data_IF_610074095759
#
_entry.id   IF_610074095759
#
_cell.length_a   1.000
_cell.length_b   1.000
_cell.length_c   1.000
_cell.angle_alpha   90.00
_cell.angle_beta   90.00
_cell.angle_gamma   90.00
#
_symmetry.space_group_name_H-M   'P 1'
#
loop_
_entity.id
_entity.type
_entity.pdbx_description
1 polymer ?
#
# COMPACT_ATOMS: atom_id res chain seq x y z
N UNK A 1 24.30 31.88 14.10
CA UNK A 1 23.05 32.69 15.23
C UNK A 1 22.83 31.20 15.56
N UNK A 2 22.47 31.52 17.34
CA UNK A 2 21.79 30.97 18.39
C UNK A 2 21.60 28.74 17.97
N UNK A 3 21.92 27.95 18.12
CA UNK A 3 22.28 27.78 19.51
C UNK A 3 21.30 26.94 20.25
N UNK A 4 20.37 25.80 20.20
CA UNK A 4 19.33 25.00 20.94
C UNK A 4 19.81 24.86 22.20
N UNK A 5 19.85 24.78 23.31
CA UNK A 5 19.57 24.03 24.64
C UNK A 5 19.40 22.22 24.79
N UNK A 6 19.90 21.54 24.97
CA UNK A 6 20.14 20.05 25.40
C UNK A 6 19.60 19.96 27.29
N UNK A 7 19.31 19.41 27.85
CA UNK A 7 19.60 18.11 28.57
C UNK A 7 19.51 17.19 28.89
N UNK A 8 20.19 16.00 29.38
CA UNK A 8 19.83 14.47 29.68
C UNK A 8 19.94 14.65 31.63
N UNK A 9 19.42 13.12 31.62
CA UNK A 9 19.18 13.23 32.95
C UNK A 9 20.08 12.76 33.87
N UNK A 10 20.14 12.92 35.13
CA UNK A 10 20.85 11.91 36.46
C UNK A 10 20.14 10.53 36.72
N UNK A 11 21.07 9.95 36.99
CA UNK A 11 21.11 8.93 38.12
C UNK A 11 20.25 8.96 39.43
N UNK A 12 20.36 7.86 40.66
CA UNK A 12 20.29 6.73 40.48
C UNK A 12 19.25 6.13 41.46
N UNK A 13 19.65 4.65 42.03
CA UNK A 13 18.85 3.52 43.09
C UNK A 13 18.07 3.04 42.61
N UNK A 14 18.33 1.77 42.29
CA UNK A 14 18.43 0.58 43.26
C UNK A 14 16.65 0.03 44.20
N UNK A 15 16.48 -1.39 43.75
CA UNK A 15 15.59 -2.13 44.37
C UNK A 15 16.06 -3.23 44.16
N UNK A 16 16.16 -4.37 45.62
CA UNK A 16 16.66 -5.82 45.49
C UNK A 16 15.54 -6.64 46.62
N UNK A 17 15.31 -7.75 46.82
CA UNK A 17 16.15 -8.82 46.38
C UNK A 17 15.26 -9.87 45.54
N UNK A 18 15.29 -11.19 45.03
CA UNK A 18 15.41 -12.37 45.32
C UNK A 18 16.59 -13.49 45.18
N UNK A 19 16.96 -13.94 45.66
CA UNK A 19 17.68 -15.68 45.54
C UNK A 19 17.13 -16.88 45.19
N UNK A 20 17.94 -17.91 44.45
CA UNK A 20 19.28 -18.55 45.43
C UNK A 20 19.51 -19.40 44.07
N UNK A 21 20.37 -20.46 44.35
CA UNK A 21 21.16 -21.45 43.99
C UNK A 21 21.53 -21.56 42.90
N UNK A 22 23.25 -21.35 42.44
CA UNK A 22 23.87 -22.36 41.87
C UNK A 22 24.48 -22.36 40.47
N UNK A 23 25.81 -23.03 40.07
CA UNK A 23 27.02 -22.99 40.85
C UNK A 23 28.09 -22.47 40.59
N UNK A 24 29.49 -22.72 41.07
CA UNK A 24 30.73 -21.84 41.09
C UNK A 24 31.24 -21.66 39.34
N UNK A 25 31.81 -20.17 38.74
CA UNK A 25 32.81 -20.27 38.19
C UNK A 25 32.85 -20.97 36.84
N UNK A 26 32.03 -21.32 35.42
CA UNK A 26 32.41 -21.13 34.21
C UNK A 26 32.68 -19.72 33.64
N UNK A 27 33.83 -19.94 33.41
CA UNK A 27 35.04 -18.73 33.12
C UNK A 27 34.63 -18.81 31.33
N UNK A 28 33.60 -17.70 31.07
CA UNK A 28 33.26 -17.36 29.48
C UNK A 28 34.96 -17.09 29.11
N UNK A 29 35.63 -18.40 28.54
CA UNK A 29 37.01 -18.06 27.90
C UNK A 29 36.60 -17.62 26.72
N UNK A 30 35.91 -15.98 26.15
CA UNK A 30 36.43 -15.26 25.23
C UNK A 30 37.90 -15.71 24.64
N UNK A 31 38.05 -16.29 23.39
CA UNK A 31 39.80 -16.36 23.22
C UNK A 31 40.09 -14.92 22.64
N UNK A 32 40.80 -14.53 23.67
CA UNK A 32 41.63 -13.11 23.71
C UNK A 32 42.73 -13.29 22.46
N UNK A 33 42.52 -13.90 21.45
CA UNK A 33 43.75 -14.38 20.63
C UNK A 33 43.28 -14.17 19.18
N UNK A 34 42.12 -13.73 18.93
CA UNK A 34 41.81 -13.54 17.54
C UNK A 34 43.05 -12.35 17.18
N UNK A 35 44.10 -12.65 16.57
CA UNK A 35 44.95 -12.03 16.14
C UNK A 35 44.62 -11.20 14.78
N UNK A 36 44.69 -9.87 14.94
CA UNK A 36 43.95 -9.12 13.64
C UNK A 36 45.26 -9.50 12.12
N UNK A 37 44.38 -9.85 11.34
CA UNK A 37 45.07 -10.21 10.00
C UNK A 37 45.28 -9.11 9.22
N UNK A 38 46.50 -8.69 9.08
CA UNK A 38 47.10 -7.74 8.23
C UNK A 38 46.71 -8.01 6.77
N UNK A 39 46.45 -6.89 6.41
CA UNK A 39 46.05 -7.03 4.63
C UNK A 39 47.47 -6.56 4.31
N UNK A 40 47.96 -7.18 3.22
CA UNK A 40 48.83 -6.89 2.80
C UNK A 40 49.11 -4.98 2.08
N UNK A 41 49.68 -4.73 1.87
CA UNK A 41 49.83 -2.93 1.27
C UNK A 41 49.59 -2.92 0.00
N UNK A 42 47.91 -2.71 -0.57
CA UNK A 42 46.86 -2.77 -1.71
C UNK A 42 46.54 -1.50 -2.18
N UNK A 43 46.66 -1.31 -3.49
CA UNK A 43 45.46 0.08 -3.72
C UNK A 43 44.69 -1.24 -5.03
N UNK A 44 43.87 -1.49 -4.27
CA UNK A 44 42.66 -1.82 -4.23
C UNK A 44 41.71 -0.79 -4.78
N UNK A 45 41.39 -1.15 -5.94
CA UNK A 45 40.56 -0.04 -7.00
C UNK A 45 39.42 -0.99 -7.69
N UNK A 46 38.20 -0.53 -7.55
CA UNK A 46 36.75 -0.82 -8.19
C UNK A 46 37.01 -0.45 -9.17
N UNK A 47 36.88 -0.87 -10.34
CA UNK A 47 36.14 -0.08 -11.78
C UNK A 47 35.37 1.04 -11.57
N UNK A 48 34.90 1.96 -12.29
CA UNK A 48 33.86 2.85 -12.28
C UNK A 48 32.71 2.35 -13.12
N UNK A 49 31.56 2.59 -12.38
CA UNK A 49 30.25 2.36 -12.95
C UNK A 49 30.10 3.16 -14.23
N UNK A 50 29.74 2.94 -15.50
CA UNK A 50 29.03 3.63 -16.57
C UNK A 50 28.20 4.69 -16.05
N UNK A 51 27.97 5.38 -16.66
CA UNK A 51 26.79 6.68 -16.56
C UNK A 51 25.30 6.13 -17.20
N UNK A 52 24.42 6.06 -16.61
CA UNK A 52 23.53 6.07 -17.70
C UNK A 52 23.13 7.07 -18.30
N UNK A 53 22.46 6.96 -19.55
CA UNK A 53 21.85 7.75 -20.85
C UNK A 53 20.67 9.04 -19.95
N UNK A 54 20.34 9.41 -20.99
CA UNK A 54 19.48 10.60 -20.67
C UNK A 54 18.75 10.47 -21.48
N UNK A 55 17.13 10.57 -20.51
CA UNK A 55 15.75 10.37 -21.70
C UNK A 55 15.74 11.24 -22.67
N UNK A 56 15.09 10.94 -23.78
CA UNK A 56 15.06 11.76 -25.01
C UNK A 56 13.69 12.68 -24.24
N UNK A 57 13.58 14.01 -24.65
CA UNK A 57 12.74 15.17 -24.70
C UNK A 57 11.36 14.80 -24.98
N UNK A 58 10.34 14.72 -24.62
CA UNK A 58 8.87 14.57 -25.10
C UNK A 58 8.45 15.62 -26.27
N UNK A 59 8.09 15.44 -27.23
CA UNK A 59 7.42 16.34 -28.28
C UNK A 59 6.85 17.41 -27.55
N UNK A 60 6.21 18.73 -28.47
CA UNK A 60 5.59 19.38 -27.51
C UNK A 60 4.33 19.05 -28.11
N UNK A 61 3.22 19.01 -26.83
CA UNK A 61 1.01 18.48 -27.28
C UNK A 61 0.60 20.29 -27.39
N UNK A 62 0.31 20.31 -28.80
CA UNK A 62 -0.28 21.84 -29.48
C UNK A 62 -2.28 21.63 -29.34
N UNK A 63 -2.73 22.46 -29.45
CA UNK A 63 -4.19 23.12 -30.04
C UNK A 63 -3.94 24.14 -31.18
N UNK A 64 -4.76 23.42 -32.19
CA UNK A 64 -4.88 24.16 -33.41
C UNK A 64 -5.92 24.16 -34.15
N UNK A 65 -6.51 25.39 -34.95
CA UNK A 65 -8.11 25.42 -35.35
C UNK A 65 -7.43 25.26 -36.54
N UNK A 66 -8.49 24.45 -37.65
CA UNK A 66 -8.51 24.31 -38.98
C UNK A 66 -9.97 24.65 -39.48
N UNK A 67 -8.76 26.03 -39.80
CA UNK A 67 -9.57 27.05 -40.75
C UNK A 67 -9.66 26.99 -42.10
N UNK A 68 -9.23 25.99 -42.77
CA UNK A 68 -9.18 25.49 -44.41
C UNK A 68 -7.47 25.83 -44.79
N UNK A 69 -6.46 26.42 -44.10
CA UNK A 69 -5.51 26.48 -44.27
C UNK A 69 -4.29 25.50 -44.22
N UNK A 70 -3.15 25.06 -44.89
CA UNK A 70 -1.98 24.07 -45.25
C UNK A 70 -1.50 24.57 -43.50
N UNK A 71 -1.23 23.19 -42.71
CA UNK A 71 -0.76 23.69 -41.77
C UNK A 71 0.58 22.26 -41.32
N UNK A 72 1.58 23.06 -41.46
CA UNK A 72 2.46 21.22 -40.73
C UNK A 72 3.16 21.61 -39.49
N UNK A 73 3.19 20.65 -39.37
CA UNK A 73 3.57 20.47 -37.43
C UNK A 73 4.76 19.54 -37.25
N UNK A 74 5.80 19.63 -36.55
CA UNK A 74 6.91 18.81 -36.23
C UNK A 74 6.61 19.02 -34.42
N UNK A 75 6.07 18.02 -34.05
CA UNK A 75 5.77 17.47 -33.00
C UNK A 75 6.59 15.84 -31.93
N UNK A 76 7.59 15.82 -33.05
CA UNK A 76 8.50 14.87 -32.71
C UNK A 76 9.11 14.37 -31.29
N UNK A 77 9.19 13.17 -30.53
CA UNK A 77 10.00 13.11 -29.43
C UNK A 77 11.50 12.87 -30.02
N UNK A 78 12.20 12.98 -29.09
CA UNK A 78 13.95 13.04 -29.42
C UNK A 78 14.25 11.55 -28.63
N UNK A 79 15.50 11.16 -29.27
CA UNK A 79 15.91 9.50 -28.92
C UNK A 79 16.39 9.68 -27.35
N UNK A 80 16.69 8.67 -26.68
CA UNK A 80 17.18 8.74 -25.20
C UNK A 80 18.58 8.42 -25.66
N UNK A 81 20.04 8.76 -24.77
CA UNK A 81 21.29 8.66 -24.83
C UNK A 81 21.45 7.41 -24.75
N UNK A 82 22.54 6.54 -25.49
CA UNK A 82 23.20 5.54 -25.08
C UNK A 82 23.61 5.93 -23.45
N UNK A 83 23.70 4.79 -23.03
CA UNK A 83 24.39 4.33 -21.00
C UNK A 83 25.74 4.03 -21.54
N UNK A 84 26.87 4.21 -21.10
CA UNK A 84 28.26 4.37 -21.02
C UNK A 84 28.56 2.83 -20.28
N UNK A 85 29.60 2.42 -21.04
CA UNK A 85 30.58 0.70 -20.61
C UNK A 85 30.71 1.31 -19.11
N UNK A 86 30.67 0.30 -18.01
CA UNK A 86 31.54 0.35 -16.26
C UNK A 86 33.54 -0.24 -16.82
N UNK A 87 34.17 0.52 -16.07
CA UNK A 87 35.40 0.19 -16.27
C UNK A 87 36.03 -1.52 -15.77
N UNK A 88 37.37 -1.69 -16.29
CA UNK A 88 37.48 -3.13 -15.58
C UNK A 88 38.05 -2.43 -14.28
N UNK A 89 37.91 -3.51 -13.47
CA UNK A 89 38.51 -3.41 -11.87
C UNK A 89 39.96 -3.51 -11.95
N UNK A 90 40.78 -3.28 -10.93
CA UNK A 90 41.84 -3.06 -11.17
C UNK A 90 42.59 -4.53 -10.26
N UNK A 91 44.08 -5.36 -11.12
CA UNK A 91 44.34 -5.67 -10.58
C UNK A 91 45.84 -5.57 -9.53
N UNK A 92 45.58 -5.95 -7.93
CA UNK A 92 46.48 -5.25 -7.19
C UNK A 92 47.82 -6.03 -7.23
N UNK A 93 48.95 -5.29 -6.69
CA UNK A 93 50.01 -5.79 -7.28
C UNK A 93 50.36 -6.94 -6.10
N UNK A 94 50.52 -7.78 -6.46
CA UNK A 94 50.92 -9.03 -5.41
C UNK A 94 52.67 -9.11 -5.49
N UNK A 95 53.57 -8.48 -5.90
CA UNK A 95 55.02 -8.24 -5.52
C UNK A 95 55.38 -9.21 -4.20
N UNK A 96 54.49 -8.21 -3.03
CA UNK A 96 55.25 -8.19 -1.85
C UNK A 96 54.67 -8.55 -0.66
N UNK A 97 54.58 -10.11 -0.77
CA UNK A 97 53.84 -11.11 0.22
C UNK A 97 54.68 -11.50 0.58
N UNK A 98 56.23 -11.32 0.54
CA UNK A 98 57.20 -11.89 0.91
C UNK A 98 58.20 -11.56 2.42
N UNK A 99 57.93 -10.94 3.30
CA UNK A 99 58.22 -10.19 4.31
C UNK A 99 57.30 -11.32 5.43
N UNK A 100 57.76 -12.55 5.84
CA UNK A 100 57.13 -13.73 6.65
C UNK A 100 56.88 -12.52 8.22
N UNK A 101 55.54 -12.20 8.43
CA UNK A 101 55.22 -11.57 9.31
C UNK A 101 56.05 -12.01 11.04
N UNK A 102 54.80 -11.66 11.97
CA UNK A 102 54.83 -12.02 13.06
C UNK A 102 53.36 -12.32 13.38
N UNK A 103 52.57 -11.91 12.14
CA UNK A 103 51.13 -11.95 12.29
C UNK A 103 50.53 -12.33 11.08
N UNK A 104 49.24 -12.83 11.01
CA UNK A 104 48.53 -13.45 9.85
C UNK A 104 48.25 -12.34 8.48
N UNK A 105 48.41 -12.86 7.25
CA UNK A 105 48.44 -11.76 6.04
C UNK A 105 47.32 -12.44 5.72
N UNK A 106 46.57 -11.51 5.03
CA UNK A 106 45.61 -11.76 3.76
C UNK A 106 46.48 -10.85 2.28
N UNK A 107 46.11 -11.82 1.40
CA UNK A 107 46.69 -11.03 0.43
C UNK A 107 45.88 -9.86 -0.50
N UNK A 108 46.45 -9.13 -1.42
CA UNK A 108 45.34 -8.10 -1.93
C UNK A 108 44.06 -8.80 -2.84
N UNK A 109 42.73 -8.50 -2.41
CA UNK A 109 41.83 -8.69 -3.11
C UNK A 109 41.77 -7.87 -4.63
N UNK A 110 41.29 -8.38 -5.62
CA UNK A 110 41.29 -7.78 -6.59
C UNK A 110 39.82 -7.08 -6.74
N UNK A 111 39.98 -5.88 -7.72
CA UNK A 111 39.19 -4.72 -7.75
C UNK A 111 37.96 -5.59 -8.22
N UNK A 112 36.73 -5.13 -7.71
CA UNK A 112 35.31 -5.00 -8.85
C UNK A 112 35.38 -4.68 -10.00
N UNK A 113 34.65 -5.44 -11.07
CA UNK A 113 34.35 -4.33 -12.42
C UNK A 113 33.11 -3.46 -12.31
N UNK A 114 32.83 -2.12 -12.87
CA UNK A 114 32.13 -1.92 -13.07
C UNK A 114 30.88 -1.91 -13.29
N UNK A 115 29.85 -1.75 -13.63
CA UNK A 115 28.11 -1.79 -14.27
C UNK A 115 27.96 -0.60 -15.46
N UNK A 116 27.87 -1.22 -16.00
CA UNK A 116 27.17 -0.59 -17.30
C UNK A 116 26.43 0.25 -16.76
N UNK A 117 25.79 1.52 -17.55
CA UNK A 117 24.97 2.06 -17.60
C UNK A 117 23.55 2.31 -17.94
N UNK A 118 22.45 2.30 -17.36
CA UNK A 118 21.07 2.17 -18.57
C UNK A 118 21.11 3.35 -19.37
N UNK A 119 20.56 2.80 -20.71
CA UNK A 119 20.45 3.48 -21.51
C UNK A 119 19.10 4.27 -21.42
N UNK A 120 19.08 5.62 -22.05
CA UNK A 120 17.95 6.43 -21.95
C UNK A 120 16.74 6.34 -22.63
N UNK A 121 15.46 6.34 -22.06
CA UNK A 121 14.24 6.41 -22.82
C UNK A 121 14.22 7.09 -24.03
N UNK A 122 13.37 6.69 -25.28
CA UNK A 122 13.13 7.73 -25.95
C UNK A 122 11.77 8.66 -25.68
N UNK A 123 11.59 10.26 -26.08
CA UNK A 123 10.76 10.73 -25.83
C UNK A 123 9.36 10.83 -26.20
N UNK A 124 8.31 10.74 -26.08
CA UNK A 124 7.01 10.38 -26.81
C UNK A 124 6.77 11.57 -27.88
N UNK A 125 6.35 11.13 -28.51
CA UNK A 125 5.41 12.53 -29.76
C UNK A 125 4.65 13.17 -28.70
N UNK A 126 4.51 14.70 -29.28
CA UNK A 126 3.43 15.66 -28.80
C UNK A 126 2.27 15.34 -29.73
N UNK A 127 1.01 15.13 -28.42
CA UNK A 127 -0.49 14.79 -28.17
C UNK A 127 -0.59 16.00 -29.18
N UNK A 128 -1.74 16.49 -30.37
CA UNK A 128 -2.62 17.79 -31.01
C UNK A 128 -4.13 17.54 -30.73
N UNK A 129 -4.80 18.80 -29.95
CA UNK A 129 -5.93 18.88 -29.97
C UNK A 129 -6.12 19.80 -31.38
N UNK A 130 -7.22 19.27 -32.34
CA UNK A 130 -7.77 20.30 -33.67
C UNK A 130 -9.37 20.46 -33.42
N UNK A 131 -9.33 21.74 -33.51
CA UNK A 131 -10.62 22.21 -33.03
C UNK A 131 -10.80 22.81 -34.75
N UNK A 132 -11.78 22.27 -35.67
CA UNK A 132 -12.86 22.55 -36.81
C UNK A 132 -14.37 22.60 -36.77
N UNK A 133 -14.86 23.18 -38.18
CA UNK A 133 -16.15 23.37 -38.00
C UNK A 133 -16.09 22.66 -39.72
N UNK A 134 -15.51 21.85 -40.48
CA UNK A 134 -15.39 21.25 -41.31
C UNK A 134 -14.30 19.97 -41.20
N UNK A 135 -14.73 18.41 -41.36
CA UNK A 135 -13.56 18.46 -41.07
C UNK A 135 -13.43 17.40 -42.21
N UNK A 136 -13.47 18.26 -43.29
CA UNK A 136 -12.53 17.76 -44.52
C UNK A 136 -11.28 19.09 -44.69
N UNK A 137 -11.54 20.14 -43.70
CA UNK A 137 -10.29 20.70 -43.63
C UNK A 137 -8.82 20.00 -42.70
N UNK A 138 -9.20 18.62 -41.99
CA UNK A 138 -8.29 18.13 -41.47
C UNK A 138 -7.19 17.41 -42.71
N UNK A 139 -7.77 17.81 -43.82
CA UNK A 139 -7.16 16.53 -45.05
C UNK A 139 -5.78 17.78 -45.24
N UNK A 140 -5.41 19.12 -44.86
CA UNK A 140 -4.35 20.20 -45.35
C UNK A 140 -3.84 20.26 -44.28
N UNK A 141 -3.93 19.82 -43.00
CA UNK A 141 -2.80 19.36 -41.78
C UNK A 141 -1.84 18.21 -41.73
N UNK A 142 -0.67 18.40 -42.56
CA UNK A 142 0.26 17.55 -41.93
C UNK A 142 0.85 17.63 -40.63
N UNK A 143 1.04 16.16 -39.88
CA UNK A 143 1.57 16.19 -38.79
C UNK A 143 2.60 14.86 -38.30
N UNK A 144 3.76 15.41 -37.88
CA UNK A 144 4.72 14.39 -37.34
C UNK A 144 5.25 14.60 -35.87
N UNK A 145 4.35 13.41 -35.51
CA UNK A 145 4.35 13.04 -33.59
C UNK A 145 5.05 11.77 -33.37
N UNK A 146 6.10 11.61 -34.20
CA UNK A 146 6.91 10.24 -33.96
C UNK A 146 7.17 10.38 -32.71
N UNK A 147 7.40 8.92 -31.84
CA UNK A 147 8.61 9.00 -30.26
C UNK A 147 9.73 9.05 -30.99
N UNK A 148 10.85 8.70 -29.94
CA UNK A 148 12.14 8.91 -30.18
C UNK A 148 12.29 7.39 -29.83
N UNK A 149 13.84 7.04 -30.45
CA UNK A 149 14.06 5.71 -29.98
C UNK A 149 14.63 5.59 -28.48
N UNK A 150 14.97 4.45 -27.81
CA UNK A 150 15.74 4.17 -26.37
C UNK A 150 16.95 4.26 -26.96
N UNK A 151 17.83 4.47 -26.44
CA UNK A 151 19.34 4.27 -26.50
C UNK A 151 19.53 3.15 -25.54
N UNK A 152 21.04 2.65 -25.62
CA UNK A 152 21.56 1.58 -25.93
C UNK A 152 21.98 1.46 -24.21
N UNK A 153 21.56 0.17 -23.71
CA UNK A 153 22.44 -0.11 -21.80
C UNK A 153 24.02 -0.27 -22.44
N UNK A 154 24.73 0.21 -21.29
CA UNK A 154 25.86 0.18 -21.30
C UNK A 154 26.22 -1.04 -20.83
N UNK A 155 27.77 -2.26 -21.37
CA UNK A 155 28.10 -2.74 -20.93
C UNK A 155 28.78 -2.97 -19.13
N UNK A 156 28.84 -3.98 -18.39
CA UNK A 156 29.36 -4.33 -17.36
C UNK A 156 30.92 -4.78 -17.61
N UNK A 157 31.73 -4.77 -16.71
CA UNK A 157 33.01 -4.82 -17.14
C UNK A 157 33.81 -6.23 -16.15
N UNK A 158 34.59 -6.06 -16.33
CA UNK A 158 35.27 -7.30 -15.61
C UNK A 158 35.81 -7.10 -14.09
N UNK A 159 35.26 -7.94 -13.32
CA UNK A 159 36.63 -8.03 -12.30
C UNK A 159 37.65 -8.38 -12.49
N UNK A 160 38.78 -8.40 -11.32
CA UNK A 160 40.14 -8.28 -11.46
C UNK A 160 40.29 -9.57 -10.31
N UNK A 161 41.18 -10.32 -11.07
CA UNK A 161 42.02 -11.95 -10.19
C UNK A 161 42.42 -11.35 -8.65
N UNK A 162 42.16 -11.77 -7.61
CA UNK A 162 43.26 -11.21 -6.61
C UNK A 162 44.92 -11.79 -6.70
N UNK A 163 45.24 -11.62 -5.59
CA UNK A 163 46.77 -11.92 -4.92
C UNK A 163 46.93 -13.53 -4.62
N UNK A 164 47.04 -14.76 -5.07
CA UNK A 164 47.33 -15.55 -4.05
C UNK A 164 48.66 -15.80 -3.10
N UNK A 165 48.85 -16.57 -1.90
CA UNK A 165 49.61 -16.67 -1.36
C UNK A 165 51.09 -17.50 -1.86
N UNK A 166 52.03 -17.50 -2.04
CA UNK A 166 53.20 -17.81 -2.11
C UNK A 166 53.16 -19.29 -1.06
N UNK A 167 53.38 -18.78 0.11
CA UNK A 167 53.31 -19.52 1.12
C UNK A 167 52.07 -19.28 2.46
N UNK A 168 51.65 -20.77 2.34
CA UNK A 168 50.35 -20.44 2.96
C UNK A 168 50.49 -20.94 4.39
N UNK A 169 51.00 -21.17 5.29
CA UNK A 169 52.00 -21.06 6.89
C UNK A 169 53.03 -21.28 6.56
N UNK A 170 53.43 -20.63 8.01
CA UNK A 170 54.98 -20.55 8.52
C UNK A 170 54.87 -20.46 10.16
N UNK A 171 56.13 -20.74 10.72
CA UNK A 171 56.29 -20.93 11.92
C UNK A 171 57.03 -19.96 12.19
N UNK A 172 57.19 -18.93 13.50
CA UNK A 172 58.37 -18.56 13.70
C UNK A 172 58.58 -18.75 15.40
N UNK A 173 59.13 -18.93 15.54
CA UNK A 173 59.92 -19.08 16.99
C UNK A 173 59.68 -17.81 18.04
N UNK A 174 59.30 -17.25 18.70
CA UNK A 174 58.88 -16.46 19.65
C UNK A 174 59.58 -16.50 20.98
N UNK A 175 60.49 -16.10 21.34
CA UNK A 175 60.68 -16.06 22.51
C UNK A 175 60.66 -14.76 23.48
N UNK A 176 60.22 -15.10 24.91
CA UNK A 176 60.03 -14.38 26.09
C UNK A 176 61.54 -14.21 26.73
N UNK A 177 61.79 -13.39 27.33
CA UNK A 177 62.98 -13.41 27.59
C UNK A 177 64.29 -12.58 27.13
N UNK A 178 64.98 -12.25 27.94
CA UNK A 178 66.76 -11.56 27.30
C UNK A 178 67.40 -12.41 26.44
N UNK A 179 68.51 -12.37 25.74
CA UNK A 179 69.26 -13.33 24.97
C UNK A 179 70.45 -13.96 26.04
N UNK A 180 70.40 -13.14 27.42
CA UNK A 180 71.25 -13.80 28.41
C UNK A 180 70.85 -14.60 29.70
N UNK A 181 69.83 -14.50 29.50
CA UNK A 181 69.01 -15.14 30.80
C UNK A 181 69.04 -17.11 30.58
N UNK A 182 69.23 -17.51 31.21
CA UNK A 182 68.46 -19.11 31.17
C UNK A 182 67.55 -19.56 30.91
N UNK A 183 66.24 -18.92 31.35
CA UNK A 183 65.00 -19.31 31.28
C UNK A 183 64.52 -18.73 30.04
N UNK A 184 64.84 -18.34 29.23
CA UNK A 184 64.33 -17.88 28.20
C UNK A 184 63.36 -18.85 27.42
N UNK A 185 62.46 -18.33 27.41
CA UNK A 185 61.47 -19.41 26.93
C UNK A 185 60.82 -18.94 25.51
N UNK A 186 61.11 -20.09 24.62
CA UNK A 186 61.01 -19.73 22.98
C UNK A 186 59.40 -20.97 22.68
N UNK A 187 58.47 -20.17 22.10
CA UNK A 187 57.55 -20.92 21.44
C UNK A 187 57.47 -20.79 20.14
N UNK A 188 56.92 -21.88 19.30
CA UNK A 188 56.85 -21.91 18.14
C UNK A 188 55.59 -21.26 17.36
N UNK A 189 55.22 -20.17 17.00
CA UNK A 189 54.09 -19.79 16.84
C UNK A 189 53.73 -19.51 15.22
N UNK A 190 52.42 -20.68 14.94
CA UNK A 190 52.22 -20.97 13.51
C UNK A 190 51.55 -19.22 13.29
N UNK A 191 51.95 -19.38 11.90
CA UNK A 191 50.85 -18.40 11.14
C UNK A 191 50.34 -18.64 9.46
N UNK A 192 48.95 -17.62 9.31
CA UNK A 192 48.34 -18.21 7.82
C UNK A 192 48.73 -17.02 6.54
N UNK A 193 48.42 -17.36 5.73
CA UNK A 193 48.36 -16.11 4.34
C UNK A 193 47.26 -16.87 4.11
N UNK A 194 46.37 -16.04 3.79
CA UNK A 194 45.09 -16.30 3.28
C UNK A 194 45.14 -15.41 1.45
N UNK A 195 44.70 -16.35 0.39
CA UNK A 195 44.82 -15.83 -0.82
C UNK A 195 43.82 -14.72 -0.74
N UNK A 196 43.62 -13.42 -1.33
CA UNK A 196 42.88 -12.54 -1.57
C UNK A 196 42.00 -12.96 -2.46
N UNK A 197 40.64 -12.41 -2.83
CA UNK A 197 39.06 -13.05 -3.47
C UNK A 197 39.20 -11.99 -4.83
N UNK A 198 39.19 -13.11 -5.47
CA UNK A 198 38.60 -11.87 -6.84
C UNK A 198 37.15 -10.96 -7.02
N UNK A 199 37.33 -9.97 -7.58
CA UNK A 199 36.44 -9.01 -7.96
C UNK A 199 35.31 -9.31 -8.73
N UNK A 200 34.31 -9.23 -8.38
CA UNK A 200 32.82 -9.64 -9.62
C UNK A 200 32.85 -9.03 -10.63
N UNK A 201 32.11 -9.55 -11.50
CA UNK A 201 32.23 -8.71 -12.77
C UNK A 201 31.08 -7.69 -12.49
N UNK A 202 30.66 -6.35 -13.35
CA UNK A 202 29.46 -5.40 -13.01
C UNK A 202 28.58 -6.34 -14.54
N UNK A 203 27.21 -5.48 -14.30
CA UNK A 203 26.53 -6.14 -15.09
C UNK A 203 26.18 -5.37 -16.20
N UNK A 204 25.45 -5.35 -17.06
CA UNK A 204 25.10 -4.73 -17.85
C UNK A 204 23.89 -3.69 -17.68
N UNK A 205 23.88 -2.20 -18.62
CA UNK A 205 23.04 -1.74 -18.12
C UNK A 205 21.81 -2.21 -18.74
N UNK A 206 20.30 -1.76 -18.63
CA UNK A 206 18.97 -2.20 -19.99
C UNK A 206 19.35 -1.19 -20.84
N UNK A 207 18.51 -1.67 -21.81
CA UNK A 207 17.82 -0.83 -23.53
C UNK A 207 17.01 0.45 -22.53
N UNK A 208 16.76 1.49 -23.10
CA UNK A 208 15.91 1.95 -23.09
C UNK A 208 14.52 1.66 -23.87
N UNK A 209 12.98 2.55 -23.83
CA UNK A 209 12.10 2.56 -24.22
C UNK A 209 11.92 3.21 -25.25
N UNK A 210 11.91 2.96 -26.50
CA UNK A 210 11.31 4.27 -27.58
C UNK A 210 9.56 4.79 -27.26
N UNK A 211 10.09 5.78 -27.31
CA UNK A 211 8.82 6.93 -26.93
C UNK A 211 7.33 6.09 -27.93
N UNK A 212 6.21 6.60 -27.45
CA UNK A 212 4.74 5.97 -28.14
C UNK A 212 4.41 7.40 -29.52
N UNK A 213 3.69 7.25 -30.32
CA UNK A 213 3.44 7.76 -31.11
C UNK A 213 2.14 9.17 -30.60
N UNK A 214 2.29 10.29 -30.51
CA UNK A 214 1.41 11.55 -30.14
C UNK A 214 -0.06 11.17 -30.49
N UNK A 215 -1.45 11.22 -29.93
CA UNK A 215 -2.93 11.30 -30.22
C UNK A 215 -3.25 11.99 -31.04
N UNK A 216 -4.06 12.46 -31.59
CA UNK A 216 -4.80 13.04 -32.31
C UNK A 216 -6.32 13.30 -31.64
N UNK A 217 -6.47 14.82 -30.90
CA UNK A 217 -8.08 14.59 -30.17
C UNK A 217 -8.32 16.01 -31.48
N UNK A 218 -9.97 15.33 -31.74
CA UNK A 218 -10.42 16.71 -33.11
C UNK A 218 -11.75 16.91 -31.77
N UNK A 219 -12.34 18.22 -32.18
CA UNK A 219 -13.31 19.20 -31.68
C UNK A 219 -14.06 19.21 -32.25
N UNK A 220 -15.27 19.41 -32.54
CA UNK A 220 -16.05 20.01 -33.55
C UNK A 220 -16.91 21.62 -33.09
N UNK A 221 -15.85 22.53 -33.02
CA UNK A 221 -16.20 23.65 -32.32
C UNK A 221 -14.95 24.67 -32.43
N UNK A 222 -15.15 26.19 -32.42
CA UNK A 222 -14.52 27.00 -32.45
C UNK A 222 -13.67 27.53 -31.60
N UNK A 223 -14.49 27.10 -30.12
CA UNK A 223 -14.16 27.39 -29.29
C UNK A 223 -13.63 26.28 -28.11
N UNK A 224 -12.56 26.75 -27.12
CA UNK A 224 -11.70 25.82 -26.35
C UNK A 224 -12.59 25.28 -25.50
N UNK A 225 -12.72 23.90 -25.03
CA UNK A 225 -13.86 23.41 -24.48
C UNK A 225 -13.27 23.91 -22.55
N UNK A 226 -14.36 23.27 -21.74
CA UNK A 226 -14.28 24.01 -20.47
C UNK A 226 -13.61 22.97 -19.93
N UNK A 227 -12.87 23.11 -18.60
CA UNK A 227 -12.09 22.39 -18.28
C UNK A 227 -12.80 21.28 -17.21
N UNK A 228 -12.53 20.67 -17.17
CA UNK A 228 -13.52 19.27 -16.44
C UNK A 228 -13.56 19.01 -14.92
N UNK A 229 -14.52 18.86 -14.11
CA UNK A 229 -15.00 18.95 -12.75
C UNK A 229 -15.41 17.35 -12.60
N UNK A 230 -15.02 16.52 -12.95
CA UNK A 230 -15.98 15.12 -12.86
C UNK A 230 -16.27 14.66 -11.96
N UNK A 231 -15.15 14.68 -11.07
CA UNK A 231 -15.51 14.54 -8.98
C UNK A 231 -15.33 15.68 -8.53
N UNK A 232 -16.08 15.47 -7.34
CA UNK A 232 -16.15 16.07 -6.05
C UNK A 232 -15.84 15.21 -4.91
N UNK A 233 -15.04 16.12 -3.93
CA UNK A 233 -15.34 15.30 -2.34
C UNK A 233 -15.96 16.56 -1.80
N UNK A 234 -16.42 16.19 -0.53
CA UNK A 234 -17.10 17.39 0.06
C UNK A 234 -17.63 16.67 1.86
N UNK A 235 -17.78 17.25 2.71
CA UNK A 235 -18.58 16.87 3.91
C UNK A 235 -19.62 17.13 3.76
N UNK A 236 -20.47 15.88 4.26
CA UNK A 236 -21.88 15.87 3.98
C UNK A 236 -22.62 17.12 4.42
N UNK A 237 -22.11 17.42 5.75
CA UNK A 237 -22.53 18.75 6.60
C UNK A 237 -23.08 20.25 5.70
N UNK A 238 -21.74 20.15 4.36
CA UNK A 238 -21.64 21.62 3.91
C UNK A 238 -22.38 20.96 2.52
N UNK A 239 -22.35 20.08 1.50
CA UNK A 239 -23.52 19.37 1.00
C UNK A 239 -25.09 20.15 1.36
N UNK A 240 -25.38 19.38 2.66
CA UNK A 240 -26.42 20.15 2.74
C UNK A 240 -26.88 21.20 3.40
N UNK A 241 -25.90 22.16 3.76
CA UNK A 241 -25.87 23.22 4.62
C UNK A 241 -26.25 24.42 3.25
N UNK A 242 -25.45 24.10 2.12
CA UNK A 242 -25.09 25.35 1.07
C UNK A 242 -26.44 24.80 0.25
N UNK A 243 -27.16 24.10 0.29
CA UNK A 243 -28.65 23.68 -0.40
C UNK A 243 -29.52 24.87 0.45
N UNK A 244 -29.35 24.76 1.28
CA UNK A 244 -30.21 25.55 2.67
C UNK A 244 -29.50 27.09 2.98
N UNK A 245 -28.48 27.39 2.59
CA UNK A 245 -28.05 28.78 2.29
C UNK A 245 -28.69 29.49 1.23
N UNK A 246 -28.61 30.99 1.92
CA UNK A 246 -30.20 31.85 1.06
C UNK A 246 -29.44 32.25 -0.54
N UNK A 247 -28.45 31.51 -0.74
CA UNK A 247 -27.76 31.34 -2.17
C UNK A 247 -27.71 30.38 -2.92
N UNK A 248 -28.90 28.92 -2.26
CA UNK A 248 -29.31 27.90 -2.66
C UNK A 248 -28.37 27.37 -3.66
N UNK A 249 -26.94 26.94 -3.29
CA UNK A 249 -25.96 26.80 -4.77
C UNK A 249 -25.70 25.08 -4.59
N UNK A 250 -26.46 24.51 -5.82
CA UNK A 250 -26.19 23.02 -6.18
C UNK A 250 -25.08 22.86 -6.27
N UNK A 251 -24.67 21.53 -6.20
CA UNK A 251 -23.08 21.18 -6.76
C UNK A 251 -22.85 20.67 -8.05
N UNK A 252 -22.18 21.52 -8.87
CA UNK A 252 -21.86 21.15 -10.09
C UNK A 252 -21.13 20.18 -10.65
N UNK A 253 -21.25 19.14 -11.72
CA UNK A 253 -20.56 18.68 -11.59
C UNK A 253 -19.92 18.51 -13.47
N UNK A 254 -18.79 18.53 -14.13
CA UNK A 254 -18.65 18.38 -15.73
C UNK A 254 -17.58 17.55 -16.29
N UNK A 255 -18.05 17.25 -17.08
CA UNK A 255 -17.01 16.14 -17.89
C UNK A 255 -17.52 15.94 -19.72
N UNK A 256 -16.32 15.90 -20.33
CA UNK A 256 -15.95 16.06 -21.57
C UNK A 256 -16.22 14.86 -22.52
N UNK A 257 -17.07 14.41 -22.80
CA UNK A 257 -17.15 13.31 -23.27
C UNK A 257 -16.77 12.83 -24.65
N UNK A 258 -15.68 11.71 -24.51
CA UNK A 258 -15.08 11.32 -25.74
C UNK A 258 -15.10 10.06 -26.18
N UNK A 259 -15.08 10.35 -27.74
CA UNK A 259 -15.18 9.09 -28.63
C UNK A 259 -13.90 8.56 -28.57
N UNK A 260 -13.36 7.01 -28.44
CA UNK A 260 -12.21 6.75 -29.13
C UNK A 260 -11.99 6.20 -30.31
N UNK A 261 -11.64 6.53 -31.35
CA UNK A 261 -12.03 5.88 -32.92
C UNK A 261 -10.62 5.72 -33.20
N UNK A 262 -10.44 4.99 -34.80
CA UNK A 262 -9.56 4.45 -35.59
C UNK A 262 -9.87 5.28 -37.01
N UNK A 263 -8.26 5.63 -37.72
CA UNK A 263 -8.24 5.88 -38.99
C UNK A 263 -8.05 7.44 -38.64
N UNK A 264 -7.06 8.13 -37.72
CA UNK A 264 -6.19 9.15 -37.69
C UNK A 264 -5.91 9.69 -38.90
N UNK A 265 -4.86 8.66 -39.32
CA UNK A 265 -4.36 9.40 -40.92
C UNK A 265 -4.65 9.16 -41.93
N UNK A 266 -6.30 8.78 -42.01
CA UNK A 266 -7.27 8.92 -42.94
C UNK A 266 -8.31 10.53 -42.58
N UNK A 267 -7.98 10.70 -41.43
CA UNK A 267 -8.52 12.39 -41.25
C UNK A 267 -7.57 13.65 -41.82
N UNK A 268 -6.31 12.88 -41.26
CA UNK A 268 -5.35 14.23 -41.89
C UNK A 268 -4.04 14.02 -43.60
N UNK A 269 -3.94 15.32 -43.39
CA UNK A 269 -3.14 15.06 -44.80
C UNK A 269 -1.85 13.78 -44.77
N UNK A 270 -2.10 13.37 -46.37
CA UNK A 270 -0.89 12.55 -46.50
C UNK A 270 0.64 12.89 -45.91
N UNK A 271 1.09 11.31 -45.44
CA UNK A 271 2.57 11.51 -44.96
C UNK A 271 1.91 12.01 -43.85
N UNK A 272 1.46 12.07 -43.03
CA UNK A 272 1.22 12.25 -41.70
C UNK A 272 1.93 11.24 -40.78
N UNK A 273 2.08 11.24 -39.22
CA UNK A 273 2.35 9.87 -38.76
C UNK A 273 2.26 10.48 -37.23
N UNK A 274 1.06 10.09 -36.78
CA UNK A 274 0.45 10.13 -35.51
C UNK A 274 -0.19 8.40 -34.92
N UNK A 275 -0.55 8.24 -33.89
CA UNK A 275 -1.43 7.52 -33.42
C UNK A 275 -2.20 6.90 -34.36
N UNK A 276 -2.65 5.65 -34.74
CA UNK A 276 -3.67 5.51 -35.46
C UNK A 276 -5.17 5.96 -35.19
N UNK A 277 -5.10 5.44 -33.68
CA UNK A 277 -6.41 5.95 -32.65
C UNK A 277 -6.53 7.84 -32.54
N UNK A 278 -7.75 7.82 -32.60
CA UNK A 278 -7.85 9.50 -32.04
C UNK A 278 -9.05 9.69 -31.22
N UNK A 279 -9.38 10.79 -30.59
CA UNK A 279 -10.02 10.60 -29.84
C UNK A 279 -11.13 11.75 -30.43
N UNK A 280 -12.27 11.62 -30.33
CA UNK A 280 -13.78 13.00 -30.85
C UNK A 280 -14.35 13.41 -29.94
N UNK A 281 -14.72 14.55 -29.68
CA UNK A 281 -15.19 15.08 -28.62
C UNK A 281 -16.92 15.14 -29.25
N UNK A 282 -17.58 14.47 -27.98
CA UNK A 282 -18.78 14.00 -28.60
C UNK A 282 -19.56 14.76 -28.12
N UNK A 283 -19.54 15.42 -26.47
CA UNK A 283 -20.28 16.93 -25.85
C UNK A 283 -19.95 16.44 -24.69
N UNK A 284 -20.49 17.65 -24.05
CA UNK A 284 -19.85 18.22 -22.70
C UNK A 284 -20.82 17.41 -21.71
N UNK A 285 -20.66 16.40 -20.91
CA UNK A 285 -21.94 16.39 -19.78
C UNK A 285 -21.55 17.13 -18.85
N UNK A 286 -23.08 17.39 -18.39
CA UNK A 286 -22.83 18.32 -16.72
C UNK A 286 -23.85 18.33 -16.34
N UNK A 287 -24.00 17.71 -14.33
CA UNK A 287 -24.55 17.03 -13.86
C UNK A 287 -24.52 17.92 -12.14
N UNK A 288 -25.75 18.31 -11.83
CA UNK A 288 -26.12 18.73 -10.64
C UNK A 288 -26.61 17.92 -9.47
N UNK A 289 -25.70 17.80 -8.06
CA UNK A 289 -25.90 16.96 -7.19
C UNK A 289 -27.04 17.86 -5.80
N UNK A 290 -27.68 17.42 -5.44
CA UNK A 290 -28.78 17.35 -4.14
C UNK A 290 -28.50 16.10 -2.73
N UNK A 291 -28.65 17.03 -2.07
CA UNK A 291 -28.40 15.59 -0.65
C UNK A 291 -29.64 15.86 0.48
N UNK A 292 -31.11 15.02 -0.05
CA UNK A 292 -31.95 15.46 1.35
C UNK A 292 -32.02 14.95 2.25
N UNK A 293 -31.76 15.60 3.32
CA UNK A 293 -31.90 14.57 4.88
C UNK A 293 -33.00 14.17 5.52
N UNK A 294 -33.09 13.62 5.57
CA UNK A 294 -34.00 12.64 6.09
C UNK A 294 -33.80 12.07 7.47
N UNK A 295 -32.42 11.35 8.01
CA UNK A 295 -31.98 10.80 9.00
C UNK A 295 -32.43 11.92 10.57
N UNK A 296 -33.23 10.93 11.44
CA UNK A 296 -33.63 12.09 12.95
C UNK A 296 -32.17 12.69 13.41
N UNK A 297 -30.92 11.67 13.68
CA UNK A 297 -29.77 12.53 14.13
C UNK A 297 -29.32 14.02 13.33
N UNK A 298 -29.07 14.99 13.95
CA UNK A 298 -28.56 15.91 13.76
C UNK A 298 -27.25 15.69 12.82
N UNK A 299 -27.66 16.26 11.69
CA UNK A 299 -26.31 16.61 10.52
C UNK A 299 -24.76 16.76 10.80
N UNK A 300 -25.23 18.07 11.61
CA UNK A 300 -23.90 18.25 12.57
C UNK A 300 -22.94 16.68 13.32
N UNK A 301 -23.42 15.94 13.56
CA UNK A 301 -22.65 14.59 13.97
C UNK A 301 -21.70 14.39 12.89
N UNK A 302 -21.92 14.16 12.08
CA UNK A 302 -21.32 13.98 10.67
C UNK A 302 -20.29 15.11 9.78
N UNK A 303 -20.42 15.87 10.47
CA UNK A 303 -19.45 17.09 9.81
C UNK A 303 -17.93 17.11 9.30
N UNK A 304 -17.07 15.71 10.12
CA UNK A 304 -16.17 15.32 9.24
C UNK A 304 -16.03 14.17 8.03
N UNK A 305 -17.21 14.20 7.69
CA UNK A 305 -17.71 13.06 6.96
C UNK A 305 -17.37 13.65 5.20
N UNK A 306 -16.60 12.95 4.59
CA UNK A 306 -16.55 13.35 3.16
C UNK A 306 -17.12 12.47 2.37
N UNK A 307 -18.22 12.93 1.72
CA UNK A 307 -18.95 11.71 0.31
C UNK A 307 -17.98 11.89 -1.14
N UNK A 308 -18.01 11.22 -1.68
CA UNK A 308 -17.30 11.47 -3.11
C UNK A 308 -18.15 10.95 -4.09
N UNK A 309 -18.26 12.06 -5.10
CA UNK A 309 -19.41 12.54 -6.14
C UNK A 309 -18.60 12.11 -7.48
N UNK A 310 -19.08 11.45 -8.33
CA UNK A 310 -18.24 11.06 -9.71
C UNK A 310 -19.40 11.26 -10.61
N UNK A 311 -19.35 12.23 -11.50
CA UNK A 311 -20.46 12.18 -12.78
C UNK A 311 -19.56 10.79 -13.71
N UNK A 312 -20.50 9.95 -14.19
CA UNK A 312 -20.30 8.82 -15.11
C UNK A 312 -20.84 9.12 -16.55
N UNK A 313 -20.47 8.54 -17.63
CA UNK A 313 -20.40 8.65 -18.90
C UNK A 313 -22.01 8.02 -19.17
N UNK A 314 -23.05 8.36 -18.51
CA UNK A 314 -23.97 7.97 -18.62
C UNK A 314 -25.16 9.00 -18.05
N UNK A 315 -24.55 10.54 -17.77
CA UNK A 315 -24.68 11.42 -16.82
C UNK A 315 -25.38 11.34 -15.84
N UNK A 316 -25.07 10.11 -14.93
CA UNK A 316 -25.43 10.11 -13.66
C UNK A 316 -24.42 10.25 -12.76
N UNK A 317 -24.32 10.98 -11.31
CA UNK A 317 -23.59 10.97 -10.45
C UNK A 317 -23.55 9.81 -9.53
N UNK A 318 -22.38 8.99 -9.58
CA UNK A 318 -22.26 7.93 -8.57
C UNK A 318 -21.83 8.57 -7.34
N UNK A 319 -22.24 7.89 -5.85
CA UNK A 319 -21.86 8.59 -4.58
C UNK A 319 -21.13 7.39 -3.77
N UNK A 320 -20.40 7.86 -3.55
CA UNK A 320 -19.58 6.85 -2.27
C UNK A 320 -19.46 7.52 -0.79
N UNK A 321 -19.88 7.05 -0.25
CA UNK A 321 -19.98 7.34 1.55
C UNK A 321 -18.73 6.54 1.87
N UNK A 322 -18.23 7.27 2.98
CA UNK A 322 -17.05 6.38 3.32
C UNK A 322 -17.42 5.10 4.79
N UNK A 323 -16.15 4.38 4.61
CA UNK A 323 -16.44 2.87 5.15
C UNK A 323 -17.47 3.38 6.44
N UNK A 324 -16.71 3.90 7.19
CA UNK A 324 -17.00 4.04 8.63
C UNK A 324 -18.30 4.31 8.98
N UNK A 325 -19.30 4.85 8.17
CA UNK A 325 -20.57 5.21 8.49
C UNK A 325 -21.91 4.32 6.87
N UNK A 326 -22.80 3.68 7.96
CA UNK A 326 -23.20 2.81 7.22
C UNK A 326 -24.67 4.00 6.93
N UNK A 327 -24.70 3.84 5.53
CA UNK A 327 -26.03 4.93 4.88
C UNK A 327 -27.15 3.85 4.48
N UNK A 328 -28.44 4.43 4.78
CA UNK A 328 -29.43 4.04 3.86
C UNK A 328 -30.00 5.21 2.91
N UNK A 329 -30.50 5.09 2.08
CA UNK A 329 -31.29 6.04 1.10
C UNK A 329 -31.75 5.24 -0.45
N UNK A 330 -32.07 6.59 -1.27
CA UNK A 330 -32.20 6.45 -2.52
C UNK A 330 -31.57 7.56 -3.53
N UNK A 331 -31.52 7.25 -4.84
CA UNK A 331 -31.08 8.33 -5.88
C UNK A 331 -32.16 7.70 -6.98
N UNK A 332 -32.23 9.30 -7.25
CA UNK A 332 -33.47 9.38 -8.35
C UNK A 332 -32.63 11.05 -9.30
N UNK A 333 -32.72 10.50 -10.39
CA UNK A 333 -32.02 11.43 -11.60
C UNK A 333 -33.14 11.47 -12.29
N UNK A 334 -33.37 13.20 -12.56
CA UNK A 334 -34.04 13.68 -13.36
C UNK A 334 -33.59 15.15 -14.01
N UNK A 335 -33.48 14.10 -15.65
CA UNK A 335 -32.67 15.41 -16.57
C UNK A 335 -31.31 15.36 -16.16
N UNK A 336 -30.72 16.40 -15.99
CA UNK A 336 -28.88 16.63 -14.91
C UNK A 336 -29.12 16.55 -13.28
N UNK A 337 -30.09 16.69 -13.06
CA UNK A 337 -30.02 16.80 -11.44
C UNK A 337 -30.44 15.63 -10.91
N UNK A 338 -29.43 14.78 -10.23
CA UNK A 338 -28.62 13.57 -9.32
C UNK A 338 -29.72 13.75 -7.65
N UNK A 339 -30.44 14.10 -7.28
CA UNK A 339 -30.90 13.98 -5.98
C UNK A 339 -30.92 12.98 -5.36
N UNK A 340 -30.69 12.76 -3.81
CA UNK A 340 -30.12 11.61 -3.00
C UNK A 340 -30.69 11.87 -1.84
N UNK A 341 -32.14 10.85 -1.11
CA UNK A 341 -32.39 11.03 -0.09
C UNK A 341 -32.07 9.85 0.42
N UNK A 342 -31.16 10.81 1.99
CA UNK A 342 -30.70 10.00 2.85
C UNK A 342 -32.10 9.96 3.71
N UNK A 343 -32.00 8.16 4.24
CA UNK A 343 -32.85 7.78 5.29
C UNK A 343 -32.73 7.31 6.69
N UNK A 344 -31.01 7.04 6.16
CA UNK A 344 -30.51 6.61 7.92
C UNK A 344 -29.12 6.97 7.65
N UNK A 345 -28.30 7.22 8.92
CA UNK A 345 -26.64 7.15 8.89
C UNK A 345 -26.48 6.76 10.05
N UNK A 346 -25.55 5.74 10.05
CA UNK A 346 -25.33 5.14 11.39
C UNK A 346 -23.59 5.20 11.28
N UNK A 347 -22.96 5.43 12.10
CA UNK A 347 -21.39 5.07 12.06
C UNK A 347 -20.95 3.78 12.33
N UNK A 348 -20.21 3.29 11.62
CA UNK A 348 -19.90 1.44 12.09
C UNK A 348 -19.23 0.87 13.25
N UNK A 349 -18.87 2.00 14.05
CA UNK A 349 -18.67 1.65 15.64
C UNK A 349 -20.15 2.30 16.34
N UNK A 350 -20.91 2.29 16.19
CA UNK A 350 -22.44 2.08 16.66
C UNK A 350 -23.31 0.91 16.11
N UNK A 351 -23.15 0.24 15.26
CA UNK A 351 -23.32 -0.64 14.80
C UNK A 351 -23.17 -1.99 15.79
N UNK A 352 -21.92 -2.21 15.82
CA UNK A 352 -21.81 -3.48 16.68
C UNK A 352 -21.55 -3.38 18.12
N UNK A 353 -22.50 -2.65 19.18
CA UNK A 353 -22.34 -2.10 20.35
C UNK A 353 -24.16 -3.04 21.02
N UNK A 354 -23.73 -4.23 20.79
CA UNK A 354 -24.83 -5.19 21.48
C UNK A 354 -24.07 -5.60 23.05
N UNK A 355 -24.72 -6.04 24.25
CA UNK A 355 -23.81 -6.07 25.39
C UNK A 355 -25.22 -7.02 26.03
N UNK A 356 -24.73 -8.56 26.78
CA UNK A 356 -25.76 -8.76 27.53
C UNK A 356 -26.14 -8.10 28.67
N UNK A 357 -27.54 -8.51 28.93
CA UNK A 357 -27.94 -7.77 29.57
C UNK A 357 -28.80 -8.82 30.69
N UNK A 358 -29.15 -10.06 30.07
CA UNK A 358 -28.99 -11.12 31.08
C UNK A 358 -29.23 -12.15 30.77
N UNK A 359 -29.34 -13.47 31.32
CA UNK A 359 -29.51 -14.73 31.02
C UNK A 359 -30.49 -14.74 32.03
N UNK A 360 -32.41 -15.41 31.58
CA UNK A 360 -33.26 -14.86 32.37
C UNK A 360 -34.46 -16.50 32.41
N UNK A 361 -34.54 -17.04 33.77
CA UNK A 361 -35.59 -18.44 34.03
C UNK A 361 -34.79 -19.38 33.87
N UNK A 362 -35.54 -20.65 33.02
CA UNK A 362 -35.12 -21.66 33.05
C UNK A 362 -36.17 -22.59 32.66
N UNK A 363 -35.50 -23.91 31.70
CA UNK A 363 -36.39 -24.87 30.99
C UNK A 363 -36.72 -24.46 29.85
N UNK A 364 -38.03 -24.56 29.17
CA UNK A 364 -38.67 -24.22 28.32
C UNK A 364 -38.74 -22.52 27.75
N UNK A 365 -38.38 -21.92 29.17
CA UNK A 365 -38.86 -20.47 29.35
C UNK A 365 -37.31 -19.76 29.25
N UNK A 366 -35.93 -20.30 28.85
CA UNK A 366 -34.74 -19.99 29.40
C UNK A 366 -34.68 -18.66 28.10
N UNK A 367 -34.24 -17.88 28.52
CA UNK A 367 -33.96 -16.66 27.61
C UNK A 367 -33.43 -15.71 27.76
N UNK A 368 -32.10 -15.00 26.80
CA UNK A 368 -30.93 -14.38 26.88
C UNK A 368 -31.30 -13.31 26.39
N UNK A 369 -31.04 -12.04 27.26
CA UNK A 369 -31.34 -10.51 26.59
C UNK A 369 -29.95 -9.69 26.52
N UNK A 370 -30.00 -9.40 25.30
CA UNK A 370 -28.95 -8.51 24.54
C UNK A 370 -30.15 -7.25 24.50
N UNK A 371 -28.65 -6.00 24.94
CA UNK A 371 -29.27 -4.01 24.67
C UNK A 371 -28.47 -3.77 24.00
N UNK A 372 -28.95 -3.16 22.51
CA UNK A 372 -27.98 -2.32 21.88
C UNK A 372 -27.93 -1.07 22.54
N UNK A 373 -26.42 -0.97 22.91
CA UNK A 373 -25.86 0.41 23.57
C UNK A 373 -26.33 1.38 22.49
N UNK A 374 -25.94 1.56 21.50
CA UNK A 374 -26.35 2.33 20.05
C UNK A 374 -27.78 3.28 20.19
N UNK A 375 -28.55 1.74 20.59
CA UNK A 375 -30.30 2.48 20.37
C UNK A 375 -30.24 2.09 19.04
N UNK A 376 -29.86 1.32 18.27
CA UNK A 376 -29.91 1.21 16.62
C UNK A 376 -30.66 0.18 15.88
N UNK A 377 -31.14 -0.71 16.69
CA UNK A 377 -31.83 -1.89 16.45
C UNK A 377 -33.47 -1.21 15.73
N UNK A 378 -33.89 -0.51 15.99
CA UNK A 378 -35.12 0.03 15.05
C UNK A 378 -35.03 0.06 13.81
N UNK A 379 -33.98 0.36 12.97
CA UNK A 379 -33.59 0.52 11.96
C UNK A 379 -32.56 -0.28 11.29
N UNK A 380 -31.70 -1.30 11.91
CA UNK A 380 -30.87 -2.43 12.02
C UNK A 380 -30.99 -3.35 11.46
N UNK A 381 -31.37 -4.09 10.46
CA UNK A 381 -32.00 -5.89 10.76
C UNK A 381 -30.61 -6.58 11.05
N UNK A 382 -30.98 -7.49 12.08
CA UNK A 382 -30.41 -8.07 13.14
C UNK A 382 -30.55 -9.43 13.38
N UNK A 383 -29.91 -10.53 12.69
CA UNK A 383 -30.12 -11.70 12.95
C UNK A 383 -28.77 -12.47 14.10
N UNK A 384 -29.52 -13.69 14.37
CA UNK A 384 -28.91 -14.09 15.51
C UNK A 384 -28.37 -15.67 15.40
N UNK A 385 -27.13 -15.95 15.34
CA UNK A 385 -26.78 -17.23 15.84
C UNK A 385 -26.36 -17.55 17.25
N UNK A 386 -26.39 -18.41 17.28
CA UNK A 386 -26.19 -19.32 18.81
C UNK A 386 -24.97 -20.34 19.11
N UNK A 387 -24.82 -20.72 19.39
CA UNK A 387 -23.63 -22.02 20.03
C UNK A 387 -23.48 -22.06 21.71
N UNK A 388 -24.79 -23.18 22.23
CA UNK A 388 -25.07 -23.26 23.51
C UNK A 388 -24.60 -24.83 24.09
N UNK A 389 -23.15 -24.42 24.93
CA UNK A 389 -22.81 -25.55 25.63
C UNK A 389 -23.05 -25.60 27.13
N UNK A 390 -23.37 -27.04 27.53
CA UNK A 390 -23.02 -27.22 28.90
C UNK A 390 -22.24 -27.78 29.85
N UNK A 391 -21.68 -27.51 31.14
CA UNK A 391 -20.30 -27.71 31.79
C UNK A 391 -20.72 -28.24 33.51
N UNK A 392 -20.33 -29.40 33.56
CA UNK A 392 -20.38 -29.75 35.04
C UNK A 392 -19.33 -28.57 35.78
N UNK A 393 -18.37 -28.42 35.36
CA UNK A 393 -17.03 -27.20 35.56
C UNK A 393 -16.47 -26.12 35.54
N UNK A 394 -16.26 -24.67 35.33
CA UNK A 394 -15.81 -23.84 34.93
C UNK A 394 -14.51 -23.38 34.36
N UNK A 395 -14.07 -24.00 35.27
CA UNK A 395 -12.83 -24.50 35.36
C UNK A 395 -11.75 -25.50 34.79
N UNK A 396 -12.86 -26.40 33.67
CA UNK A 396 -12.31 -27.63 32.45
C UNK A 396 -13.23 -26.48 31.41
N UNK A 397 -12.03 -26.15 31.21
CA UNK A 397 -11.80 -25.05 29.54
C UNK A 397 -11.64 -26.18 28.56
N UNK A 398 -11.97 -27.52 28.45
CA UNK A 398 -11.32 -28.90 27.71
C UNK A 398 -13.10 -29.63 27.34
N UNK A 399 -13.72 -29.39 28.19
CA UNK A 399 -14.86 -30.45 28.31
C UNK A 399 -16.23 -30.00 28.22
N UNK A 400 -16.45 -28.95 27.52
CA UNK A 400 -17.77 -28.55 26.88
C UNK A 400 -18.69 -28.60 26.27
N UNK A 401 -19.24 -29.47 26.63
CA UNK A 401 -20.14 -30.31 24.86
C UNK A 401 -20.92 -29.28 24.61
N UNK A 402 -20.73 -28.84 23.47
CA UNK A 402 -21.78 -28.43 22.62
C UNK A 402 -23.37 -29.32 22.28
N UNK A 403 -24.23 -28.15 22.92
CA UNK A 403 -25.28 -29.23 22.91
C UNK A 403 -26.62 -28.78 21.59
N UNK A 404 -25.95 -27.25 21.09
CA UNK A 404 -26.74 -26.80 20.22
C UNK A 404 -25.85 -25.74 19.54
N UNK A 405 -25.96 -25.32 18.19
CA UNK A 405 -25.17 -24.43 17.53
C UNK A 405 -25.96 -24.33 16.04
N UNK A 406 -26.15 -22.82 15.04
CA UNK A 406 -27.23 -22.75 14.55
C UNK A 406 -27.41 -21.42 14.65
N UNK A 407 -28.46 -20.78 13.73
CA UNK A 407 -28.98 -19.43 13.48
C UNK A 407 -30.49 -19.93 14.53
N UNK A 408 -30.73 -18.66 15.50
CA UNK A 408 -32.13 -18.41 15.95
C UNK A 408 -33.34 -18.06 15.03
N UNK A 409 -34.43 -19.06 15.06
CA UNK A 409 -35.28 -18.49 14.01
C UNK A 409 -35.97 -17.35 14.68
N UNK A 410 -36.31 -16.58 13.72
CA UNK A 410 -37.04 -15.29 14.09
C UNK A 410 -38.05 -14.79 15.07
N UNK A 411 -39.15 -16.27 15.20
CA UNK A 411 -40.41 -16.17 15.71
C UNK A 411 -39.54 -16.25 16.93
N UNK A 412 -38.55 -16.70 17.36
CA UNK A 412 -38.20 -16.82 18.96
C UNK A 412 -36.68 -15.98 19.38
N UNK A 413 -37.12 -14.48 18.43
CA UNK A 413 -36.55 -13.22 18.71
C UNK A 413 -37.79 -12.03 18.49
N UNK A 414 -37.47 -11.47 19.99
CA UNK A 414 -38.61 -10.57 20.17
C UNK A 414 -37.77 -9.14 20.45
N UNK A 415 -38.29 -8.25 19.78
CA UNK A 415 -37.53 -7.00 19.80
C UNK A 415 -38.32 -6.00 20.49
N UNK A 416 -37.91 -5.41 21.32
CA UNK A 416 -38.61 -4.38 22.13
C UNK A 416 -37.53 -2.74 22.11
N UNK A 417 -37.91 -2.08 21.49
CA UNK A 417 -36.71 -0.90 21.14
C UNK A 417 -35.57 -1.54 21.24
N UNK A 418 -34.62 -1.34 21.89
CA UNK A 418 -33.50 -1.44 21.96
C UNK A 418 -32.85 -2.73 22.38
N UNK A 419 -34.12 -3.60 23.27
CA UNK A 419 -33.72 -4.78 24.06
C UNK A 419 -34.15 -6.14 23.07
N UNK A 420 -32.98 -7.11 22.64
CA UNK A 420 -33.95 -8.10 22.10
C UNK A 420 -33.51 -9.37 23.12
N UNK A 421 -35.04 -10.13 23.25
CA UNK A 421 -34.78 -11.72 24.11
C UNK A 421 -35.17 -12.60 23.26
N UNK A 422 -34.01 -13.65 23.46
CA UNK A 422 -33.77 -14.72 22.80
C UNK A 422 -34.35 -16.04 23.22
N UNK A 423 -35.08 -16.55 23.25
CA UNK A 423 -36.18 -18.00 23.84
C UNK A 423 -35.16 -18.90 23.23
N UNK A 424 -33.78 -18.96 24.14
CA UNK A 424 -33.07 -20.63 23.66
C UNK A 424 -33.51 -21.39 24.28
N UNK A 425 -34.26 -21.69 25.08
CA UNK A 425 -35.13 -22.75 26.16
C UNK A 425 -36.37 -23.40 24.83
N UNK A 426 -36.39 -22.54 23.80
CA UNK A 426 -37.29 -23.24 23.08
C UNK A 426 -36.07 -23.64 21.52
N UNK A 427 -35.21 -23.84 21.90
CA UNK A 427 -34.47 -24.39 21.22
C UNK A 427 -34.32 -25.64 21.16
N UNK A 428 -33.47 -26.45 20.04
CA UNK A 428 -33.81 -28.35 20.35
C UNK A 428 -32.61 -28.57 21.51
N UNK A 429 -32.15 -27.88 22.07
CA UNK A 429 -31.48 -28.08 23.61
C UNK A 429 -32.09 -29.56 24.49
N UNK A 430 -31.28 -30.03 24.62
CA UNK A 430 -31.59 -31.18 25.89
C UNK A 430 -32.11 -30.44 26.98
N UNK A 431 -33.48 -30.84 27.52
CA UNK A 431 -34.29 -30.57 28.64
C UNK A 431 -33.10 -30.46 30.05
N UNK A 432 -32.63 -31.51 30.01
CA UNK A 432 -31.24 -31.26 31.14
C UNK A 432 -30.63 -30.41 31.28
N UNK A 433 -29.90 -29.82 30.27
CA UNK A 433 -29.44 -28.72 30.11
C UNK A 433 -29.93 -27.29 30.45
N UNK A 434 -31.11 -27.30 30.02
CA UNK A 434 -32.03 -26.06 30.67
C UNK A 434 -32.44 -25.82 32.06
N UNK A 435 -31.96 -27.25 32.73
CA UNK A 435 -32.22 -27.07 34.10
C UNK A 435 -31.50 -25.61 35.35
N UNK A 436 -32.49 -25.42 36.21
CA UNK A 436 -31.78 -24.48 37.55
C UNK A 436 -30.62 -25.23 37.71
N UNK A 437 -29.31 -24.71 38.09
CA UNK A 437 -28.23 -24.80 38.97
C UNK A 437 -27.41 -25.44 37.08
N UNK A 438 -27.23 -25.60 36.35
CA UNK A 438 -26.48 -26.14 35.35
C UNK A 438 -25.47 -24.57 34.80
N UNK A 439 -24.24 -25.13 34.66
CA UNK A 439 -23.19 -24.10 34.22
C UNK A 439 -23.46 -23.76 32.28
N UNK A 440 -23.52 -22.57 32.15
CA UNK A 440 -23.34 -22.72 30.58
C UNK A 440 -22.60 -21.53 30.08
N UNK A 441 -22.21 -22.66 28.59
CA UNK A 441 -21.47 -21.12 28.11
C UNK A 441 -22.35 -20.79 26.83
N UNK A 442 -22.55 -19.10 26.50
CA UNK A 442 -23.63 -19.18 25.39
C UNK A 442 -22.77 -18.21 24.65
N UNK A 443 -22.45 -18.31 23.03
CA UNK A 443 -21.84 -17.37 22.09
C UNK A 443 -22.86 -17.13 21.00
N UNK A 444 -23.31 -15.81 21.05
CA UNK A 444 -23.92 -15.33 20.37
C UNK A 444 -23.44 -14.68 18.96
N UNK A 445 -23.69 -14.30 17.98
CA UNK A 445 -23.01 -13.93 16.83
C UNK A 445 -24.24 -13.33 16.40
N UNK A 446 -24.47 -12.04 16.53
CA UNK A 446 -25.50 -11.63 15.80
C UNK A 446 -24.80 -10.68 14.50
N UNK A 447 -25.48 -11.15 13.38
CA UNK A 447 -24.98 -10.50 12.00
C UNK A 447 -26.17 -9.30 11.86
N UNK A 448 -25.73 -8.29 11.25
CA UNK A 448 -26.41 -6.65 11.44
C UNK A 448 -26.15 -6.43 9.89
N UNK A 449 -27.48 -5.49 9.59
CA UNK A 449 -27.17 -5.38 7.92
C UNK A 449 -28.06 -3.99 8.29
N UNK A 450 -27.47 -3.02 6.81
CA UNK A 450 -28.31 -1.90 6.39
C UNK A 450 -27.51 -1.27 5.07
N UNK A 451 -28.30 -0.57 4.39
CA UNK A 451 -27.85 -0.18 3.00
C UNK A 451 -26.53 -0.79 2.19
N UNK A 452 -27.33 -2.08 2.22
CA UNK A 452 -26.21 -3.04 1.46
C UNK A 452 -24.64 -3.89 2.38
N UNK A 453 -24.43 -2.78 3.63
CA UNK A 453 -23.66 -3.35 4.07
C UNK A 453 -23.82 -4.18 5.32
N UNK A 454 -23.02 -5.20 5.58
CA UNK A 454 -22.92 -6.40 6.77
C UNK A 454 -21.95 -5.90 8.10
N UNK A 455 -21.97 -6.69 9.47
CA UNK A 455 -20.97 -6.92 10.17
C UNK A 455 -21.18 -7.21 11.06
N UNK A 456 -20.60 -8.41 11.68
CA UNK A 456 -20.84 -9.45 13.00
C UNK A 456 -19.87 -9.02 14.22
N UNK A 457 -21.34 -9.29 14.69
CA UNK A 457 -20.79 -9.20 16.48
C UNK A 457 -20.46 -10.54 17.71
N UNK A 458 -19.80 -10.82 17.82
CA UNK A 458 -19.97 -12.13 18.49
C UNK A 458 -19.95 -11.68 20.29
N UNK A 459 -20.47 -12.20 20.71
CA UNK A 459 -21.18 -11.92 22.68
C UNK A 459 -21.09 -12.84 23.24
N UNK A 460 -19.91 -13.67 23.80
CA UNK A 460 -19.85 -14.50 24.67
C UNK A 460 -20.40 -14.20 26.46
N UNK A 461 -21.25 -15.05 26.85
CA UNK A 461 -21.50 -15.06 28.18
C UNK A 461 -21.24 -16.54 29.19
N UNK A 462 -20.94 -16.82 30.28
CA UNK A 462 -20.51 -17.82 30.87
C UNK A 462 -21.71 -17.55 32.38
N UNK A 463 -22.05 -18.44 32.50
CA UNK A 463 -22.47 -18.29 33.88
C UNK A 463 -24.09 -19.49 34.56
N UNK A 464 -24.24 -19.41 35.57
CA UNK A 464 -25.07 -20.36 35.81
C UNK A 464 -26.89 -20.22 35.93
N UNK A 465 -27.60 -21.39 35.38
CA UNK A 465 -28.92 -21.08 35.36
C UNK A 465 -29.69 -21.24 36.62
N UNK A 466 -29.84 -19.77 37.02
CA UNK A 466 -30.84 -19.71 38.28
C UNK A 466 -32.33 -20.24 38.48
N UNK A 467 -32.40 -20.37 39.52
CA UNK A 467 -33.88 -20.68 40.12
C UNK A 467 -34.18 -19.50 39.98
N UNK A 468 -35.30 -19.19 39.52
CA UNK A 468 -36.43 -18.03 39.33
C UNK A 468 -37.61 -18.47 40.53
#
# INVERSE_FOLDING_TARGET
>A
MYKSFGYQLPFLLTFCLFTSLLPAVGAVVCPKNVKESKIARSDNRDGSNGRSGRDGRSGKTQGINADGSVINLDLSGKDGEDGEDGEDGFRPSCRNNRKEGRDNINAPNGGNGGNGGDGGNGGNGGDITVYYSNLADLKKIAIRAVGGEGGRGGRGSRGAVGCSCRQQRWEKEVCEGSDRNSNRQCTKKVYYCYDGRNGSNGINGSDGRSGRLGILSIINSKEALRDDKPTAEMGIYKLVSQQYSRANIPLNLSKNKWQTRQGANSLLATGSIVANEYREFERRLEGTFELVWQEKQPIRNFTDQLVKLTLNDNQQIDISFPENIWVDGTSKTTENLTEYTLNHAIFQEDVTRLAVAELANSGQNLSFRIVDLAGKSDVINTQFRVKYRAQDNFDDSWNSQTLYEGEIPAYLVSRNYNNFTLALGKLKIPSQALKPGVKVDIEVVAIRSLGGRSAQQKISWQGVIRKR
#
